data_IF_739344720263
#
_entry.id   IF_739344720263
#
_cell.length_a   1.000
_cell.length_b   1.000
_cell.length_c   1.000
_cell.angle_alpha   90.00
_cell.angle_beta   90.00
_cell.angle_gamma   90.00
#
_symmetry.space_group_name_H-M   'P 1'
#
loop_
_entity.id
_entity.type
_entity.pdbx_description
1 polymer ?
#
# COMPACT_ATOMS: atom_id res chain seq x y z
N UNK A 1 -53.07 -55.48 -30.38
CA UNK A 1 -52.29 -54.60 -29.25
C UNK A 1 -53.45 -53.55 -28.23
N UNK A 2 -53.50 -54.42 -27.30
CA UNK A 2 -54.00 -53.38 -26.03
C UNK A 2 -53.79 -52.70 -25.74
N UNK A 3 -54.61 -51.38 -26.01
CA UNK A 3 -54.50 -50.16 -25.69
C UNK A 3 -54.42 -49.84 -24.45
N UNK A 4 -53.36 -49.35 -23.46
CA UNK A 4 -53.87 -48.99 -22.72
C UNK A 4 -55.24 -47.81 -22.10
N UNK A 5 -56.01 -48.11 -21.35
CA UNK A 5 -56.75 -47.41 -20.64
C UNK A 5 -56.61 -45.82 -20.60
N UNK A 6 -57.73 -45.05 -20.68
CA UNK A 6 -57.16 -43.60 -20.56
C UNK A 6 -56.95 -43.61 -18.91
N UNK A 7 -57.54 -44.12 -17.75
CA UNK A 7 -57.15 -44.62 -15.98
C UNK A 7 -55.91 -45.01 -16.24
N UNK A 8 -55.82 -45.72 -17.04
CA UNK A 8 -54.29 -46.44 -16.77
C UNK A 8 -53.10 -45.34 -17.00
N UNK A 9 -53.43 -44.75 -18.39
CA UNK A 9 -52.38 -43.43 -18.77
C UNK A 9 -52.21 -42.39 -17.65
N UNK A 10 -53.20 -42.21 -16.80
CA UNK A 10 -53.44 -41.13 -16.15
C UNK A 10 -52.59 -41.66 -14.74
N UNK A 11 -53.12 -42.96 -14.57
CA UNK A 11 -52.19 -43.29 -12.93
C UNK A 11 -50.39 -43.72 -13.28
N UNK A 12 -50.28 -43.62 -14.71
CA UNK A 12 -48.94 -43.74 -14.95
C UNK A 12 -48.49 -42.48 -15.26
N UNK A 13 -49.08 -41.03 -15.55
CA UNK A 13 -48.25 -39.57 -15.36
C UNK A 13 -48.26 -39.57 -13.94
N UNK A 14 -49.12 -39.39 -13.27
CA UNK A 14 -49.47 -39.29 -11.41
C UNK A 14 -48.15 -39.48 -11.05
N UNK A 15 -47.70 -41.31 -11.10
CA UNK A 15 -47.06 -41.80 -10.81
C UNK A 15 -45.44 -41.33 -10.94
N UNK A 16 -45.29 -41.08 -12.70
CA UNK A 16 -44.19 -40.87 -13.21
C UNK A 16 -44.07 -38.92 -12.44
N UNK A 17 -44.87 -37.85 -12.92
CA UNK A 17 -44.52 -36.70 -12.14
C UNK A 17 -44.34 -36.82 -10.16
N UNK A 18 -44.91 -37.68 -9.82
CA UNK A 18 -44.62 -38.08 -8.22
C UNK A 18 -43.10 -38.30 -7.93
N UNK A 19 -42.52 -39.56 -8.78
CA UNK A 19 -41.24 -40.10 -8.45
C UNK A 19 -40.42 -38.73 -9.10
N UNK A 20 -40.52 -37.78 -10.28
CA UNK A 20 -39.69 -36.89 -11.13
C UNK A 20 -39.58 -35.70 -9.89
N UNK A 21 -40.81 -35.79 -9.34
CA UNK A 21 -40.64 -34.48 -7.30
C UNK A 21 -39.82 -35.09 -6.77
N UNK A 22 -39.84 -36.04 -6.94
CA UNK A 22 -39.25 -36.90 -5.71
C UNK A 22 -37.77 -36.42 -5.64
N UNK A 23 -37.83 -36.86 -6.77
CA UNK A 23 -35.74 -37.52 -7.43
C UNK A 23 -35.18 -35.49 -7.35
N UNK A 24 -36.05 -34.63 -7.98
CA UNK A 24 -35.72 -33.60 -8.04
C UNK A 24 -35.69 -32.93 -7.04
N UNK A 25 -36.18 -33.16 -5.76
CA UNK A 25 -35.89 -32.10 -4.38
C UNK A 25 -35.04 -33.10 -4.21
N UNK A 26 -34.76 -33.96 -3.96
CA UNK A 26 -32.89 -34.68 -3.24
C UNK A 26 -32.42 -34.02 -4.23
N UNK A 27 -32.53 -34.11 -6.01
CA UNK A 27 -31.04 -33.07 -6.05
C UNK A 27 -31.06 -32.02 -5.60
N UNK A 28 -32.18 -30.88 -5.51
CA UNK A 28 -31.98 -30.23 -5.51
C UNK A 28 -30.95 -29.58 -4.03
N UNK A 29 -32.22 -30.39 -2.95
CA UNK A 29 -31.17 -30.68 -1.60
C UNK A 29 -30.01 -30.68 -1.47
N UNK A 30 -29.31 -31.65 -2.47
CA UNK A 30 -27.95 -32.08 -2.42
C UNK A 30 -27.28 -30.72 -2.99
N UNK A 31 -27.64 -30.28 -4.03
CA UNK A 31 -27.41 -28.69 -4.85
C UNK A 31 -27.23 -27.70 -3.44
N UNK A 32 -27.93 -27.47 -2.97
CA UNK A 32 -28.12 -26.63 -2.12
C UNK A 32 -27.15 -27.02 -0.69
N UNK A 33 -27.12 -28.15 -0.27
CA UNK A 33 -26.09 -28.60 1.01
C UNK A 33 -24.44 -27.94 0.26
N UNK A 34 -24.20 -28.29 -0.86
CA UNK A 34 -23.05 -28.55 -1.49
C UNK A 34 -22.72 -26.60 -1.68
N UNK A 35 -23.69 -25.95 -2.21
CA UNK A 35 -23.60 -24.48 -2.35
C UNK A 35 -23.19 -23.82 -0.44
N UNK A 36 -24.07 -24.39 0.19
CA UNK A 36 -24.01 -23.56 1.54
C UNK A 36 -22.41 -24.20 2.33
N UNK A 37 -21.62 -25.76 2.10
CA UNK A 37 -20.50 -25.67 2.32
C UNK A 37 -19.37 -25.14 1.65
N UNK A 38 -19.71 -24.93 0.41
CA UNK A 38 -18.66 -23.84 -0.60
C UNK A 38 -18.93 -22.69 -0.08
N UNK A 39 -19.85 -21.68 -0.04
CA UNK A 39 -19.76 -20.32 0.57
C UNK A 39 -19.74 -20.77 2.11
N UNK A 40 -19.62 -21.57 2.87
CA UNK A 40 -19.04 -21.32 4.34
C UNK A 40 -17.79 -21.37 4.16
N UNK A 41 -17.43 -22.46 3.47
CA UNK A 41 -15.72 -22.38 2.96
C UNK A 41 -14.94 -20.80 2.31
N UNK A 42 -15.39 -20.84 1.14
CA UNK A 42 -15.27 -19.52 0.61
C UNK A 42 -15.35 -18.05 1.85
N UNK A 43 -16.41 -18.26 2.93
CA UNK A 43 -16.06 -17.37 3.81
C UNK A 43 -15.12 -17.15 4.80
N UNK A 44 -14.46 -18.34 5.01
CA UNK A 44 -13.72 -19.24 6.57
C UNK A 44 -12.42 -18.62 5.32
N UNK A 45 -12.16 -19.03 4.26
CA UNK A 45 -10.97 -18.44 3.35
C UNK A 45 -10.41 -16.78 3.65
N UNK A 46 -11.78 -16.24 3.14
CA UNK A 46 -11.59 -14.53 2.84
C UNK A 46 -11.20 -14.12 4.27
N UNK A 47 -12.08 -14.62 5.15
CA UNK A 47 -11.49 -14.31 6.78
C UNK A 47 -10.03 -14.20 7.09
N UNK A 48 -9.70 -15.56 6.85
CA UNK A 48 -8.43 -15.99 6.49
C UNK A 48 -7.36 -14.83 6.39
N UNK A 49 -7.50 -14.94 4.65
CA UNK A 49 -6.48 -14.04 4.22
C UNK A 49 -6.71 -12.69 4.26
N UNK A 50 -7.89 -12.11 4.53
CA UNK A 50 -7.54 -10.62 5.28
C UNK A 50 -6.77 -10.44 6.70
N UNK A 51 -7.06 -11.38 7.67
CA UNK A 51 -6.21 -11.64 8.72
C UNK A 51 -4.92 -11.75 8.54
N UNK A 52 -4.18 -12.60 7.20
CA UNK A 52 -3.22 -12.84 6.52
C UNK A 52 -2.10 -11.44 6.05
N UNK A 53 -3.30 -10.73 5.79
CA UNK A 53 -2.85 -9.60 4.59
C UNK A 53 -2.19 -8.29 5.53
N UNK A 54 -3.09 -7.99 6.71
CA UNK A 54 -3.54 -7.55 7.95
C UNK A 54 -1.73 -7.60 8.29
N UNK A 55 -1.38 -8.66 9.05
CA UNK A 55 -0.46 -9.55 9.82
C UNK A 55 0.80 -8.89 8.85
N UNK A 56 0.50 -9.30 7.81
CA UNK A 56 1.65 -9.14 6.53
C UNK A 56 2.29 -7.66 6.48
N UNK A 57 0.94 -6.83 6.55
CA UNK A 57 1.24 -5.56 6.66
C UNK A 57 1.70 -4.74 7.57
N UNK A 58 1.34 -5.35 8.49
CA UNK A 58 1.96 -4.62 10.12
C UNK A 58 3.41 -5.18 10.22
N UNK A 59 3.78 -6.38 9.36
CA UNK A 59 5.21 -7.02 10.03
C UNK A 59 6.35 -5.95 8.73
N UNK A 60 5.53 -5.73 7.57
CA UNK A 60 6.33 -5.30 6.44
C UNK A 60 6.87 -3.82 6.87
N UNK A 61 5.84 -3.37 7.54
CA UNK A 61 5.44 -1.38 8.01
C UNK A 61 6.65 -1.63 9.15
N UNK A 62 6.68 -2.55 9.94
CA UNK A 62 7.95 -2.51 10.84
C UNK A 62 9.29 -2.80 10.78
N UNK A 63 9.23 -3.37 9.81
CA UNK A 63 10.97 -3.96 9.26
C UNK A 63 11.01 -2.08 8.46
N UNK A 64 9.92 -1.64 8.08
CA UNK A 64 10.59 -0.23 7.08
C UNK A 64 10.82 1.00 8.00
N UNK A 65 10.40 0.59 8.91
CA UNK A 65 10.41 1.67 10.21
C UNK A 65 11.73 2.71 10.31
N UNK A 66 13.07 1.96 10.18
CA UNK A 66 14.32 2.47 10.28
C UNK A 66 14.96 3.02 8.65
N UNK A 67 13.82 2.94 7.68
CA UNK A 67 14.54 2.95 6.10
C UNK A 67 13.98 4.17 5.98
N UNK A 68 14.81 4.89 4.79
CA UNK A 68 14.26 5.75 4.23
C UNK A 68 14.58 5.60 2.93
N UNK A 69 13.56 6.57 1.97
CA UNK A 69 14.03 6.49 0.23
C UNK A 69 14.50 8.23 -0.24
N UNK A 70 15.44 8.21 -0.92
CA UNK A 70 16.09 9.57 -1.50
C UNK A 70 15.77 9.52 -2.53
N UNK A 71 14.69 10.50 -3.08
CA UNK A 71 14.61 10.33 -4.94
C UNK A 71 15.18 11.78 -5.51
N UNK A 72 15.04 11.75 -6.91
CA UNK A 72 15.72 12.76 -7.44
C UNK A 72 17.02 13.15 -7.55
N UNK A 73 17.89 12.77 -6.90
CA UNK A 73 19.26 12.81 -6.67
C UNK A 73 19.81 11.93 -8.12
N UNK A 74 20.40 12.73 -8.72
CA UNK A 74 21.54 12.63 -10.16
C UNK A 74 22.29 11.46 -10.00
N UNK A 75 22.47 10.63 -11.08
CA UNK A 75 23.31 9.40 -10.73
C UNK A 75 24.77 9.94 -11.36
N UNK A 76 25.92 10.02 -10.08
CA UNK A 76 26.78 10.57 -10.06
C UNK A 76 27.67 9.19 -10.08
N UNK A 77 28.96 9.10 -10.84
CA UNK A 77 29.40 8.40 -10.58
C UNK A 77 31.13 7.61 -9.29
N UNK A 78 31.03 9.29 -9.05
CA UNK A 78 31.78 9.09 -7.75
C UNK A 78 31.21 9.27 -6.13
N UNK A 79 29.83 9.20 -6.36
CA UNK A 79 29.43 9.20 -4.68
C UNK A 79 27.84 8.15 -4.90
N UNK A 80 28.35 7.57 -3.98
CA UNK A 80 27.74 6.41 -3.57
C UNK A 80 26.17 7.12 -2.69
N UNK A 81 25.47 6.25 -2.25
CA UNK A 81 24.01 6.28 -1.36
C UNK A 81 24.58 6.50 -0.44
N UNK A 82 25.57 5.95 0.43
CA UNK A 82 25.97 5.97 1.44
C UNK A 82 26.79 7.73 1.84
N UNK A 83 27.95 8.32 0.65
CA UNK A 83 27.82 9.21 1.03
C UNK A 83 27.31 10.57 1.01
N UNK A 84 26.25 10.23 0.02
CA UNK A 84 25.03 10.98 -0.03
C UNK A 84 24.50 11.34 1.25
N UNK A 85 24.29 10.03 1.90
CA UNK A 85 23.38 10.12 2.89
C UNK A 85 24.03 10.78 4.27
N UNK A 86 25.13 10.50 4.15
CA UNK A 86 26.08 11.17 5.05
C UNK A 86 26.32 12.65 4.94
N UNK A 87 26.59 12.77 4.07
CA UNK A 87 26.76 14.71 3.49
C UNK A 87 25.01 15.57 3.78
N UNK A 88 24.12 14.64 3.24
CA UNK A 88 22.86 15.47 3.82
C UNK A 88 22.80 15.19 5.37
N UNK A 89 22.81 14.58 6.04
CA UNK A 89 23.13 14.70 7.45
C UNK A 89 23.83 15.33 8.16
N UNK A 90 25.04 15.70 7.39
CA UNK A 90 25.69 16.98 7.96
C UNK A 90 24.89 18.24 7.80
N UNK A 91 24.30 18.33 6.20
CA UNK A 91 24.26 19.36 6.45
C UNK A 91 22.34 19.72 6.93
N UNK A 92 21.69 18.69 8.03
CA UNK A 92 20.84 18.31 8.33
C UNK A 92 21.49 18.70 9.97
N UNK A 93 22.83 19.21 10.40
CA UNK A 93 23.46 19.28 11.74
C UNK A 93 23.74 17.65 12.21
N UNK A 94 23.38 16.99 11.70
CA UNK A 94 23.50 15.32 12.46
C UNK A 94 24.95 14.91 11.59
N UNK A 95 26.23 14.07 12.48
CA UNK A 95 27.48 13.77 11.91
C UNK A 95 26.80 12.11 12.13
N UNK A 96 26.77 11.21 11.33
CA UNK A 96 26.34 9.97 11.22
C UNK A 96 27.91 9.10 11.09
N UNK A 97 27.99 8.17 11.72
CA UNK A 97 28.68 6.86 12.06
C UNK A 97 28.54 6.00 11.12
N UNK A 98 29.80 5.52 10.66
CA UNK A 98 29.76 3.95 9.14
C UNK A 98 29.00 2.59 10.16
N UNK A 99 28.71 2.68 11.04
CA UNK A 99 27.85 1.22 11.52
C UNK A 99 26.76 1.91 11.65
N UNK A 100 26.36 3.28 11.90
CA UNK A 100 24.70 4.05 11.90
C UNK A 100 24.35 3.72 10.58
N UNK A 101 24.41 3.46 9.33
CA UNK A 101 24.06 3.26 8.11
C UNK A 101 24.41 1.78 7.59
N UNK A 102 22.95 0.73 8.04
CA UNK A 102 23.20 -0.36 7.47
C UNK A 102 23.61 -0.71 6.11
N UNK A 103 22.99 0.35 5.41
CA UNK A 103 22.60 -0.44 4.11
C UNK A 103 22.32 1.43 2.97
N UNK A 104 22.57 1.29 1.72
CA UNK A 104 22.71 2.82 1.45
C UNK A 104 22.55 2.53 -0.14
N UNK A 105 21.68 2.20 -1.16
CA UNK A 105 21.90 1.71 -2.39
C UNK A 105 21.11 2.12 -3.20
N UNK A 106 21.15 2.59 -4.48
CA UNK A 106 20.57 3.03 -5.98
C UNK A 106 19.32 1.34 -6.19
N UNK A 107 18.22 1.53 -5.86
CA UNK A 107 17.21 0.62 -6.50
C UNK A 107 16.19 1.33 -6.92
N UNK A 108 15.33 0.31 -7.54
CA UNK A 108 14.19 0.48 -8.68
C UNK A 108 15.00 1.15 -10.27
N UNK A 109 13.85 1.36 -11.25
CA UNK A 109 13.93 2.11 -12.04
C UNK A 109 14.98 3.47 -12.59
N UNK A 110 15.58 3.75 -13.14
CA UNK A 110 16.49 5.02 -13.63
C UNK A 110 14.90 5.39 -14.13
N UNK A 111 15.57 7.08 -13.62
CA UNK A 111 14.25 8.02 -14.59
C UNK A 111 15.04 9.22 -15.00
N UNK A 112 15.01 9.54 -16.18
CA UNK A 112 15.42 10.92 -16.54
C UNK A 112 14.44 11.63 -17.05
N UNK A 113 14.87 12.93 -15.86
CA UNK A 113 13.87 14.23 -16.41
C UNK A 113 14.77 15.26 -16.50
N UNK A 114 14.16 16.39 -17.43
CA UNK A 114 14.88 17.49 -18.45
C UNK A 114 16.46 16.94 -18.44
N UNK A 115 16.63 15.93 -18.74
CA UNK A 115 18.12 15.19 -19.20
C UNK A 115 18.77 14.84 -18.25
N UNK A 116 18.43 14.63 -16.76
CA UNK A 116 18.72 14.47 -16.10
C UNK A 116 18.19 12.73 -15.40
N UNK A 117 19.42 12.07 -15.63
CA UNK A 117 19.09 10.49 -14.74
C UNK A 117 19.25 10.98 -13.33
N UNK A 118 18.70 9.79 -12.82
CA UNK A 118 18.15 9.65 -11.46
C UNK A 118 17.62 8.14 -10.48
N UNK A 119 17.94 7.76 -9.61
CA UNK A 119 17.52 6.56 -9.08
C UNK A 119 17.22 6.73 -8.09
N UNK A 120 16.23 6.23 -7.26
CA UNK A 120 15.60 6.02 -5.50
C UNK A 120 16.55 5.42 -5.07
N UNK A 121 17.60 6.43 -3.76
CA UNK A 121 18.39 5.53 -3.23
C UNK A 121 17.55 5.44 -1.62
N UNK A 122 17.70 4.00 -1.48
CA UNK A 122 17.41 3.18 -0.87
C UNK A 122 18.10 3.02 0.75
N UNK A 123 17.99 3.59 2.21
CA UNK A 123 18.87 3.69 3.02
C UNK A 123 17.88 3.36 4.27
N UNK A 124 18.75 2.52 4.75
CA UNK A 124 18.53 1.47 6.23
C UNK A 124 19.54 1.96 6.97
N UNK A 125 18.95 2.75 8.66
CA UNK A 125 19.22 3.40 9.51
C UNK A 125 19.68 2.21 10.28
N UNK A 126 20.43 1.93 11.19
CA UNK A 126 20.89 1.05 12.59
C UNK A 126 19.65 0.75 13.57
N UNK A 127 18.87 2.15 13.75
CA UNK A 127 17.98 2.30 14.40
C UNK A 127 16.86 3.09 14.41
N UNK A 128 15.59 2.98 14.90
CA UNK A 128 14.46 3.50 14.46
C UNK A 128 14.86 5.58 15.30
N UNK A 129 14.93 5.23 16.09
CA UNK A 129 15.39 6.11 16.89
C UNK A 129 16.85 7.72 15.85
N UNK A 130 17.26 7.02 15.46
CA UNK A 130 18.30 7.34 14.13
C UNK A 130 17.71 7.71 13.10
N UNK A 131 16.58 7.17 12.59
CA UNK A 131 16.05 7.52 11.11
C UNK A 131 15.19 8.49 11.70
N UNK A 132 14.40 8.82 12.54
CA UNK A 132 13.74 10.03 13.30
C UNK A 132 14.31 11.03 13.37
N UNK A 133 15.36 11.23 14.19
CA UNK A 133 16.53 12.32 13.98
C UNK A 133 16.63 12.69 12.75
N UNK A 134 17.02 11.63 11.96
CA UNK A 134 17.46 12.14 10.00
C UNK A 134 15.95 12.79 10.06
N UNK A 135 15.26 12.29 9.53
CA UNK A 135 14.27 13.08 9.18
C UNK A 135 13.59 13.98 9.73
N UNK A 136 13.62 14.77 11.05
CA UNK A 136 13.39 15.42 11.99
C UNK A 136 14.50 16.38 11.38
N UNK A 137 15.82 16.17 11.26
CA UNK A 137 16.83 17.25 10.73
C UNK A 137 16.55 17.86 9.53
N UNK A 138 16.38 16.49 8.27
CA UNK A 138 16.20 16.90 6.89
C UNK A 138 14.51 18.12 7.02
N UNK A 139 13.93 17.74 7.98
CA UNK A 139 12.38 18.92 7.97
C UNK A 139 12.59 20.11 8.35
N UNK A 140 13.63 20.11 9.18
CA UNK A 140 14.29 21.51 9.80
C UNK A 140 14.95 22.14 8.16
N UNK A 141 15.85 21.43 7.85
CA UNK A 141 17.13 22.07 6.97
C UNK A 141 15.92 22.41 5.47
N UNK A 142 15.15 21.57 5.06
CA UNK A 142 13.88 21.79 4.14
C UNK A 142 13.49 23.14 4.35
N UNK A 143 12.60 23.80 5.86
CA UNK A 143 11.83 24.62 6.19
C UNK A 143 12.69 25.56 6.53
N UNK A 144 14.27 25.32 6.83
CA UNK A 144 14.94 26.83 6.66
C UNK A 144 15.52 27.44 5.09
N UNK A 145 14.91 26.66 4.25
CA UNK A 145 15.66 27.26 2.93
C UNK A 145 14.01 27.86 2.37
N UNK A 146 15.02 29.35 1.64
CA UNK A 146 14.11 29.90 0.94
C UNK A 146 12.21 29.55 0.24
N UNK A 147 12.82 28.38 -0.83
CA UNK A 147 12.05 27.65 -1.58
C UNK A 147 11.24 26.56 -1.18
N UNK A 148 11.33 26.59 0.68
CA UNK A 148 10.96 25.27 1.06
C UNK A 148 11.47 24.10 0.73
N UNK A 149 12.50 23.91 -0.31
CA UNK A 149 12.78 22.30 -0.96
C UNK A 149 14.31 21.91 -0.99
N UNK A 150 14.37 20.73 -1.10
CA UNK A 150 16.36 20.39 -1.07
C UNK A 150 16.50 20.02 -2.22
N UNK A 151 17.85 20.21 -2.36
CA UNK A 151 18.34 20.43 -4.22
C UNK A 151 19.85 19.39 -4.22
N UNK A 152 20.17 19.32 -5.01
CA UNK A 152 21.50 18.35 -5.01
C UNK A 152 23.04 18.87 -5.01
N UNK A 153 22.47 20.56 -4.92
CA UNK A 153 23.56 21.26 -5.15
C UNK A 153 24.35 21.15 -3.14
N UNK A 154 23.23 21.10 -2.49
CA UNK A 154 23.71 20.28 -1.28
C UNK A 154 24.61 19.52 -0.61
N UNK A 155 25.38 18.57 -1.87
CA UNK A 155 25.58 17.40 -1.80
C UNK A 155 26.71 17.09 -2.92
N UNK A 156 26.23 17.56 -4.14
CA UNK A 156 27.50 17.81 -5.23
C UNK A 156 27.84 18.72 -5.80
N UNK A 157 28.24 19.06 -6.05
CA UNK A 157 29.51 20.39 -6.94
C UNK A 157 29.08 20.53 -8.50
N UNK A 158 27.86 19.76 -8.99
CA UNK A 158 27.67 19.82 -10.08
C UNK A 158 26.89 21.38 -10.26
N UNK A 159 27.24 21.93 -11.52
CA UNK A 159 26.56 23.17 -11.54
C UNK A 159 25.15 23.12 -11.75
N UNK A 160 24.30 22.17 -12.20
CA UNK A 160 22.93 22.17 -12.65
C UNK A 160 22.12 21.20 -11.29
N UNK A 161 21.50 22.39 -10.27
CA UNK A 161 20.71 21.39 -9.27
C UNK A 161 19.70 20.77 -9.79
N UNK A 162 19.28 20.00 -8.80
CA UNK A 162 18.02 19.12 -9.04
C UNK A 162 17.11 18.93 -8.23
N UNK A 163 16.04 18.74 -8.09
CA UNK A 163 15.06 18.66 -6.58
C UNK A 163 15.61 17.46 -5.94
N UNK A 164 15.51 17.35 -4.92
CA UNK A 164 15.64 16.02 -4.06
C UNK A 164 14.37 15.95 -3.20
N UNK A 165 13.79 14.72 -2.84
CA UNK A 165 12.47 14.52 -2.00
C UNK A 165 13.43 13.26 -1.42
N UNK A 166 13.31 13.62 0.07
CA UNK A 166 13.82 12.49 1.44
C UNK A 166 12.49 12.34 1.83
N UNK A 167 12.25 11.01 2.23
CA UNK A 167 10.79 10.37 2.92
C UNK A 167 11.07 9.42 3.54
N UNK A 168 10.33 8.96 4.56
CA UNK A 168 10.07 7.41 4.80
C UNK A 168 9.80 6.47 3.88
N UNK A 169 10.28 5.10 3.99
CA UNK A 169 10.00 4.15 3.23
C UNK A 169 8.63 3.45 3.84
N UNK A 170 7.46 3.35 3.16
CA UNK A 170 5.96 2.80 3.26
C UNK A 170 6.32 1.45 2.24
N UNK A 171 5.80 0.23 2.94
CA UNK A 171 5.20 -1.05 2.28
C UNK A 171 4.29 -0.55 0.53
N UNK A 172 4.87 -1.46 0.31
CA UNK A 172 4.09 -1.24 -1.33
C UNK A 172 2.60 -0.84 -1.07
N UNK A 173 2.04 -2.01 0.15
CA UNK A 173 0.56 -1.51 0.24
C UNK A 173 -0.25 -0.12 0.56
N UNK A 174 0.57 0.33 1.53
CA UNK A 174 0.37 1.65 1.87
C UNK A 174 0.42 2.63 0.72
N UNK A 175 1.61 2.30 -0.08
CA UNK A 175 1.81 3.02 -1.34
C UNK A 175 0.30 2.88 -2.19
N UNK A 176 0.01 1.61 -2.08
CA UNK A 176 -0.86 1.08 -3.39
C UNK A 176 -2.46 2.37 -2.78
N UNK A 177 -2.80 1.62 -1.42
CA UNK A 177 -4.07 2.34 -0.59
C UNK A 177 -3.49 3.92 -0.88
N UNK A 178 -2.85 4.69 -0.71
CA UNK A 178 -2.44 6.16 -0.40
C UNK A 178 -3.15 6.61 -1.87
N UNK A 179 -2.51 5.79 -3.16
CA UNK A 179 -2.98 6.07 -4.86
C UNK A 179 -4.12 5.96 -5.02
N UNK A 180 -5.35 4.91 -4.06
CA UNK A 180 -6.60 5.03 -3.96
C UNK A 180 -7.33 5.85 -3.65
N UNK A 181 -6.72 6.63 -2.31
CA UNK A 181 -7.16 7.56 -1.13
C UNK A 181 -7.09 8.75 -1.99
N UNK A 182 -6.18 8.75 -2.69
CA UNK A 182 -5.61 9.91 -3.32
C UNK A 182 -6.71 10.48 -4.51
N UNK A 183 -7.46 9.49 -5.63
CA UNK A 183 -8.43 9.25 -6.21
C UNK A 183 -9.87 9.73 -5.43
N UNK A 184 -10.49 8.71 -4.78
CA UNK A 184 -11.05 8.84 -3.79
C UNK A 184 -11.13 10.67 -3.61
N UNK A 185 -9.94 11.34 -2.99
CA UNK A 185 -9.88 12.35 -2.35
C UNK A 185 -10.21 12.84 -3.06
N UNK A 186 -9.94 13.69 -4.34
CA UNK A 186 -10.51 13.91 -5.83
C UNK A 186 -11.72 14.04 -6.06
N UNK A 187 -12.39 13.07 -5.91
CA UNK A 187 -14.04 12.74 -6.29
C UNK A 187 -14.59 13.37 -4.76
N UNK A 188 -14.43 13.65 -3.95
CA UNK A 188 -15.22 13.33 -2.29
C UNK A 188 -15.06 15.10 -2.26
N UNK A 189 -13.77 15.41 -2.84
CA UNK A 189 -13.44 16.78 -2.69
C UNK A 189 -12.82 16.69 -0.95
N UNK A 190 -12.07 16.02 -0.62
CA UNK A 190 -11.66 16.01 0.89
C UNK A 190 -10.07 17.19 0.72
N UNK A 191 -10.16 17.72 1.30
CA UNK A 191 -8.82 18.91 1.46
C UNK A 191 -6.83 18.13 1.75
N UNK A 192 -7.51 17.15 2.82
CA UNK A 192 -5.99 16.41 3.09
C UNK A 192 -6.23 14.90 2.98
N UNK A 193 -4.99 14.34 2.63
CA UNK A 193 -4.75 12.89 2.58
C UNK A 193 -3.16 12.58 2.70
N UNK A 194 -2.20 12.12 3.98
CA UNK A 194 -1.20 12.21 4.03
C UNK A 194 -0.77 10.87 5.00
N UNK A 195 0.49 10.27 5.06
CA UNK A 195 0.71 9.40 5.91
C UNK A 195 1.37 9.79 7.03
N UNK A 196 0.76 9.22 8.35
CA UNK A 196 1.45 9.96 9.64
C UNK A 196 2.48 9.55 9.80
N UNK A 197 3.28 10.49 11.23
CA UNK A 197 4.96 9.69 11.43
C UNK A 197 4.75 8.18 11.63
N UNK A 198 3.73 7.83 11.81
CA UNK A 198 3.58 6.18 12.46
C UNK A 198 3.66 5.61 11.63
N UNK A 199 2.75 5.80 10.39
CA UNK A 199 3.10 5.21 9.21
C UNK A 199 1.57 5.15 8.42
N UNK A 200 0.81 5.58 9.69
CA UNK A 200 -0.73 5.26 9.16
C UNK A 200 -0.95 6.28 8.11
N UNK A 201 -1.74 5.96 7.30
CA UNK A 201 -3.07 6.66 6.09
C UNK A 201 -3.81 7.17 6.69
N UNK A 202 -3.96 8.79 6.75
CA UNK A 202 -4.50 9.56 7.17
C UNK A 202 -5.33 10.23 6.28
N UNK A 203 -6.75 10.64 6.02
CA UNK A 203 -7.62 11.34 5.34
C UNK A 203 -8.38 12.41 6.31
N UNK A 204 -8.64 13.90 5.42
CA UNK A 204 -9.57 14.60 6.54
C UNK A 204 -10.26 15.68 5.45
N UNK A 205 -11.52 15.44 5.74
CA UNK A 205 -12.68 16.55 4.53
C UNK A 205 -12.34 17.95 4.48
N UNK A 206 -11.94 18.44 5.69
CA UNK A 206 -11.27 20.20 5.47
C UNK A 206 -10.68 20.47 7.02
N UNK A 207 -10.43 21.67 7.22
CA UNK A 207 -9.87 22.09 8.38
C UNK A 207 -10.80 22.19 9.83
N UNK A 208 -10.40 21.39 10.35
CA UNK A 208 -11.12 20.85 11.59
C UNK A 208 -12.29 20.09 12.10
N UNK A 209 -12.30 19.34 10.62
CA UNK A 209 -13.19 17.94 10.77
C UNK A 209 -11.92 16.74 11.25
N UNK A 210 -12.63 15.18 11.75
CA UNK A 210 -12.00 14.65 12.40
C UNK A 210 -10.86 13.65 11.44
N UNK A 211 -10.00 13.64 11.67
CA UNK A 211 -9.25 12.25 10.82
C UNK A 211 -9.85 10.91 11.05
N UNK A 212 -9.67 10.69 9.68
CA UNK A 212 -9.91 8.97 8.70
C UNK A 212 -8.66 8.70 9.00
N UNK A 213 -8.08 7.39 9.75
CA UNK A 213 -7.73 6.13 9.20
C UNK A 213 -7.77 5.39 8.29
N UNK A 214 -6.86 5.31 7.12
CA UNK A 214 -7.57 4.29 6.32
C UNK A 214 -6.19 2.84 6.17
N UNK A 215 -6.93 1.95 6.45
CA UNK A 215 -6.27 0.80 6.84
C UNK A 215 -6.85 -0.35 5.90
N UNK A 216 -7.73 -0.18 4.93
CA UNK A 216 -8.28 -1.25 3.89
C UNK A 216 -8.99 -0.46 2.66
N UNK A 217 -9.37 -0.95 1.38
CA UNK A 217 -9.70 -0.57 0.70
C UNK A 217 -11.66 -0.38 0.59
N UNK A 218 -11.93 -1.04 1.82
CA UNK A 218 -12.95 -0.90 2.55
C UNK A 218 -13.73 0.47 3.02
N UNK A 219 -12.27 0.77 3.98
CA UNK A 219 -12.44 2.11 4.40
C UNK A 219 -12.23 3.47 3.26
N UNK A 220 -11.60 3.17 2.36
CA UNK A 220 -11.82 4.30 1.17
C UNK A 220 -13.17 4.16 0.19
N UNK A 221 -13.78 2.99 0.26
CA UNK A 221 -15.26 2.73 -0.28
C UNK A 221 -16.23 3.42 0.70
N UNK A 222 -16.24 3.39 1.90
CA UNK A 222 -16.94 3.96 3.16
C UNK A 222 -16.83 5.72 3.01
N UNK A 223 -16.04 6.10 2.61
CA UNK A 223 -16.19 7.82 2.53
C UNK A 223 -17.10 8.58 1.89
N UNK A 224 -17.68 9.65 2.36
CA UNK A 224 -18.50 10.55 1.66
C UNK A 224 -18.30 11.75 1.74
#
# INVERSE_FOLDING_TARGET
MTSFSEHQLDQLRKLLETEFDKRWGKFIEHVDGRMKTVETEISKIQMENKSLKTRINTLESLAMRNRIEIQGFPQESKLDGREITKRLAKQAKLELGDDQILFAMRTGPVRTIKGVSSQTINVEFSTIALCDQFMSGIKTLRESRPAKQLDSKLISTRANPQPIYVSRKYSNEVKRLRSLAMLKKKSLKYDYCWISDSGKLCMRKSTGSPVIFISSEEDILQLK
#
